data_IF_937708056021
#
_entry.id   IF_937708056021
#
_cell.length_a   1.000
_cell.length_b   1.000
_cell.length_c   1.000
_cell.angle_alpha   90.00
_cell.angle_beta   90.00
_cell.angle_gamma   90.00
#
_symmetry.space_group_name_H-M   'P 1'
#
loop_
_entity.id
_entity.type
_entity.pdbx_description
1 polymer ?
#
# COMPACT_ATOMS: atom_id res chain seq x y z
N UNK A 1 -17.74 4.08 14.36
CA UNK A 1 -16.42 3.43 13.93
C UNK A 1 -15.67 2.05 14.54
N UNK A 2 -15.54 0.59 14.51
CA UNK A 2 -15.04 0.01 15.38
C UNK A 2 -13.31 -0.42 14.84
N UNK A 3 -12.74 -0.08 15.72
CA UNK A 3 -10.98 -0.18 15.63
C UNK A 3 -10.70 -1.58 16.11
N UNK A 4 -10.20 -2.40 15.95
CA UNK A 4 -9.61 -3.92 16.49
C UNK A 4 -8.10 -4.02 15.81
N UNK A 5 -7.53 -4.06 17.03
CA UNK A 5 -6.00 -4.08 16.93
C UNK A 5 -5.80 -5.50 17.51
N UNK A 6 -4.66 -6.75 17.16
CA UNK A 6 -4.39 -8.02 17.54
C UNK A 6 -2.84 -8.37 16.76
N UNK A 7 -2.91 -10.17 17.20
CA UNK A 7 -1.55 -10.61 16.42
C UNK A 7 -2.93 -12.09 15.73
N UNK A 8 -2.01 -11.92 14.27
CA UNK A 8 -2.39 -13.22 13.79
C UNK A 8 -0.89 -13.68 13.43
N UNK A 9 -1.85 -15.02 13.33
CA UNK A 9 -0.82 -15.98 12.69
C UNK A 9 -0.29 -16.28 11.48
N UNK A 10 0.69 -16.37 10.95
CA UNK A 10 0.94 -15.93 9.61
C UNK A 10 1.91 -16.81 8.65
N UNK A 11 1.62 -17.38 8.16
CA UNK A 11 2.27 -18.69 7.29
C UNK A 11 3.65 -18.80 6.91
N UNK A 12 3.00 -17.30 6.20
CA UNK A 12 4.01 -17.05 4.74
C UNK A 12 5.33 -15.92 5.49
N UNK A 13 4.83 -15.54 7.04
CA UNK A 13 5.65 -14.83 7.74
C UNK A 13 6.42 -15.78 8.63
N UNK A 14 6.04 -17.15 8.88
CA UNK A 14 6.17 -18.08 9.90
C UNK A 14 6.54 -17.67 11.27
N UNK A 15 5.04 -16.79 11.23
CA UNK A 15 5.07 -15.82 12.78
C UNK A 15 4.04 -15.45 13.23
N UNK A 16 3.80 -15.02 13.87
CA UNK A 16 2.75 -13.77 14.74
C UNK A 16 3.22 -12.33 13.90
N UNK A 17 1.97 -12.03 13.94
CA UNK A 17 2.56 -10.38 13.40
C UNK A 17 1.33 -9.04 13.40
N UNK A 18 1.23 -8.25 13.62
CA UNK A 18 0.38 -7.26 14.19
C UNK A 18 -0.78 -6.92 13.04
N UNK A 19 -1.72 -6.70 12.93
CA UNK A 19 -2.92 -5.96 12.37
C UNK A 19 -3.68 -5.26 12.37
N UNK A 20 -4.24 -4.07 12.18
CA UNK A 20 -5.04 -3.01 12.54
C UNK A 20 -6.51 -3.10 11.69
N UNK A 21 -7.72 -3.48 12.03
CA UNK A 21 -8.84 -3.24 11.30
C UNK A 21 -9.62 -2.43 11.56
N UNK A 22 -9.94 -1.14 10.31
CA UNK A 22 -11.08 -0.47 11.20
C UNK A 22 -12.09 -0.69 10.42
N UNK A 23 -13.38 -0.84 11.23
CA UNK A 23 -14.97 -1.38 10.07
C UNK A 23 -15.55 -0.38 10.64
N UNK A 24 -16.42 -0.06 9.20
CA UNK A 24 -17.87 1.20 9.15
C UNK A 24 -19.07 0.26 10.20
N UNK A 25 -18.94 -0.41 11.36
CA UNK A 25 -20.56 -1.42 11.72
C UNK A 25 -21.00 -0.86 13.14
N UNK A 26 -20.55 0.24 13.34
CA UNK A 26 -21.26 1.08 14.37
C UNK A 26 -21.75 2.66 14.29
N UNK A 27 -22.07 2.66 12.78
CA UNK A 27 -22.22 4.20 12.51
C UNK A 27 -23.59 4.80 13.36
N UNK A 28 -22.91 5.28 14.50
CA UNK A 28 -24.13 5.78 15.37
C UNK A 28 -24.31 7.20 14.88
N UNK A 29 -25.55 7.90 13.96
CA UNK A 29 -25.45 9.26 13.93
C UNK A 29 -26.06 10.07 15.06
N UNK A 30 -25.68 10.28 16.61
CA UNK A 30 -26.23 10.73 17.45
C UNK A 30 -27.14 12.10 17.80
N UNK A 31 -26.88 12.77 16.52
CA UNK A 31 -27.96 14.20 15.99
C UNK A 31 -28.67 13.96 14.67
N UNK A 32 -29.15 12.76 14.48
CA UNK A 32 -30.55 12.82 13.50
C UNK A 32 -30.92 11.10 13.98
N UNK A 33 -31.78 10.51 14.84
CA UNK A 33 -31.83 9.35 14.95
C UNK A 33 -31.93 8.47 13.16
N UNK A 34 -31.08 8.70 12.51
CA UNK A 34 -30.56 7.75 11.30
C UNK A 34 -29.44 6.90 11.37
N UNK A 35 -29.69 5.47 11.99
CA UNK A 35 -28.67 4.67 11.50
C UNK A 35 -28.27 4.48 9.82
N UNK A 36 -27.53 4.94 9.53
CA UNK A 36 -26.74 4.76 8.24
C UNK A 36 -26.04 3.62 8.42
N UNK A 37 -26.76 2.26 7.76
CA UNK A 37 -26.25 1.09 8.13
C UNK A 37 -25.32 0.85 7.10
N UNK A 38 -24.37 0.58 6.53
CA UNK A 38 -23.33 -0.11 5.54
C UNK A 38 -22.82 -1.33 5.37
N UNK A 39 -23.75 -1.61 4.35
CA UNK A 39 -24.37 -2.80 4.05
C UNK A 39 -22.97 -4.15 3.80
N UNK A 40 -23.11 -4.85 4.50
CA UNK A 40 -22.18 -6.24 4.40
C UNK A 40 -22.45 -6.88 2.71
N UNK A 41 -21.33 -7.67 2.72
CA UNK A 41 -20.06 -6.95 3.02
C UNK A 41 -19.02 -5.95 2.48
N UNK A 42 -18.18 -5.39 3.84
CA UNK A 42 -17.49 -4.09 3.44
C UNK A 42 -16.97 -4.36 2.26
N UNK A 43 -16.67 -3.14 1.42
CA UNK A 43 -15.67 -2.60 0.01
C UNK A 43 -14.05 -2.76 1.12
N UNK A 44 -12.68 -2.92 1.11
CA UNK A 44 -12.11 -2.95 1.95
C UNK A 44 -10.94 -2.22 0.83
N UNK A 45 -9.88 -1.55 2.07
CA UNK A 45 -8.52 -0.79 1.60
C UNK A 45 -7.86 -1.54 2.75
N UNK A 46 -6.53 -2.21 2.20
CA UNK A 46 -5.59 -2.74 2.37
C UNK A 46 -4.43 -1.68 2.49
N UNK A 47 -4.29 -0.97 3.09
CA UNK A 47 -3.37 0.22 3.82
C UNK A 47 -1.60 0.05 3.96
N UNK A 48 -0.75 0.13 3.09
CA UNK A 48 0.71 -0.19 3.66
C UNK A 48 1.47 0.80 3.96
N UNK A 49 2.31 1.10 5.31
CA UNK A 49 3.09 1.86 6.08
C UNK A 49 4.70 1.90 5.07
N UNK A 50 4.92 3.29 5.61
CA UNK A 50 6.32 3.36 4.86
C UNK A 50 7.46 2.49 5.89
N UNK A 51 8.60 3.16 5.76
CA UNK A 51 9.79 2.90 6.72
C UNK A 51 9.54 3.10 7.79
N UNK A 52 10.16 2.16 9.05
CA UNK A 52 10.09 2.68 10.46
C UNK A 52 7.96 2.46 11.26
N UNK A 53 7.19 2.40 9.90
CA UNK A 53 6.32 2.04 10.60
C UNK A 53 5.50 1.13 10.70
N UNK A 54 4.58 0.73 11.40
CA UNK A 54 3.90 -0.21 12.00
C UNK A 54 2.02 -0.30 11.62
N UNK A 55 1.41 -1.55 12.26
CA UNK A 55 -0.28 -1.58 11.69
C UNK A 55 -0.71 -0.26 12.30
N UNK A 56 -0.40 0.80 13.26
CA UNK A 56 -0.72 1.73 14.38
C UNK A 56 -0.21 3.38 13.22
N UNK A 57 0.58 3.13 12.93
CA UNK A 57 1.22 4.47 12.00
C UNK A 57 0.12 5.06 11.49
N UNK A 58 -0.59 4.87 10.72
CA UNK A 58 -1.88 5.82 10.10
C UNK A 58 -2.98 6.08 11.49
N UNK A 59 -2.74 5.13 12.09
CA UNK A 59 -3.83 5.67 13.41
C UNK A 59 -3.58 7.12 13.64
N UNK A 60 -1.86 6.91 13.99
CA UNK A 60 -1.67 7.84 15.16
C UNK A 60 -1.21 9.21 13.89
N UNK A 61 -1.18 9.46 13.10
CA UNK A 61 -0.93 10.35 12.44
C UNK A 61 -1.46 10.94 10.78
N UNK A 62 -2.87 10.15 10.91
CA UNK A 62 -3.93 10.84 10.02
C UNK A 62 -5.14 10.33 10.54
N UNK A 63 -6.01 11.31 9.43
CA UNK A 63 -8.10 10.93 9.71
C UNK A 63 -8.50 9.85 9.77
N UNK A 64 -7.54 8.83 9.56
CA UNK A 64 -8.00 7.43 8.40
C UNK A 64 -8.90 6.64 9.08
N UNK A 65 -9.26 6.77 10.49
CA UNK A 65 -10.76 6.52 10.72
C UNK A 65 -11.65 7.33 10.53
N UNK A 66 -11.92 8.20 10.76
CA UNK A 66 -12.73 9.32 10.03
C UNK A 66 -13.06 9.32 8.64
N UNK A 67 -12.01 8.79 7.80
CA UNK A 67 -12.06 8.77 6.23
C UNK A 67 -13.26 7.14 5.83
N UNK A 68 -12.71 6.47 6.80
CA UNK A 68 -13.30 4.76 6.50
C UNK A 68 -14.66 5.12 6.93
N UNK A 69 -15.13 5.70 8.05
CA UNK A 69 -16.24 6.15 8.31
C UNK A 69 -16.88 6.83 7.47
N UNK A 70 -16.95 7.96 7.27
CA UNK A 70 -17.57 9.19 6.31
C UNK A 70 -17.82 8.07 4.36
N UNK A 71 -17.19 7.18 4.11
CA UNK A 71 -17.14 6.55 3.26
C UNK A 71 -17.47 4.78 3.07
N UNK A 72 -17.79 4.91 4.59
CA UNK A 72 -18.06 3.01 4.68
C UNK A 72 -17.28 1.86 4.35
N UNK A 73 -16.14 2.34 4.46
CA UNK A 73 -14.82 1.11 3.87
C UNK A 73 -14.43 0.88 5.21
N UNK A 74 -14.02 -0.75 4.94
CA UNK A 74 -13.42 -1.05 5.79
C UNK A 74 -11.61 -1.10 5.41
N UNK A 75 -11.04 -1.08 6.76
CA UNK A 75 -9.42 -0.19 5.97
C UNK A 75 -8.72 -1.57 7.27
N UNK A 76 -7.60 -2.06 6.23
CA UNK A 76 -6.68 -3.55 7.00
C UNK A 76 -5.39 -2.86 7.32
N UNK A 77 -4.46 -2.59 7.87
CA UNK A 77 -3.79 -1.83 8.35
C UNK A 77 -2.21 -3.26 8.73
N UNK A 78 -1.37 -3.56 7.92
CA UNK A 78 -0.53 -4.72 8.63
C UNK A 78 0.27 -4.32 8.91
N UNK A 79 1.27 -4.69 9.88
CA UNK A 79 2.33 -4.94 10.12
C UNK A 79 3.61 -5.09 8.80
N UNK A 80 4.15 -4.32 8.14
CA UNK A 80 5.15 -4.82 7.01
C UNK A 80 6.24 -4.72 7.22
N UNK A 81 6.92 -4.16 8.88
CA UNK A 81 8.61 -3.72 8.95
C UNK A 81 9.23 -2.99 7.98
N UNK A 82 10.42 -3.28 7.70
CA UNK A 82 11.36 -2.29 6.71
C UNK A 82 11.71 -3.34 5.36
N UNK A 83 10.34 -4.18 4.94
CA UNK A 83 10.47 -4.62 3.86
C UNK A 83 10.20 -4.75 2.45
N UNK A 84 9.86 -3.35 2.21
CA UNK A 84 9.30 -3.25 0.98
C UNK A 84 8.30 -3.91 0.37
N UNK A 85 7.77 -4.77 1.16
CA UNK A 85 6.19 -5.93 1.07
C UNK A 85 6.98 -7.08 0.37
N UNK A 86 8.26 -7.40 0.05
CA UNK A 86 8.93 -8.12 -0.96
C UNK A 86 8.82 -9.52 0.03
N UNK A 87 9.58 -10.50 -1.50
CA UNK A 87 9.24 -12.20 -0.53
C UNK A 87 10.74 -12.46 -0.83
N UNK A 88 11.55 -12.75 0.37
CA UNK A 88 12.49 -13.17 0.74
C UNK A 88 12.53 -14.45 1.33
N UNK A 89 12.83 -15.37 0.25
CA UNK A 89 12.48 -17.13 0.51
C UNK A 89 13.80 -17.36 1.44
N UNK A 90 15.02 -17.02 1.53
CA UNK A 90 15.59 -17.66 2.27
C UNK A 90 16.08 -17.27 3.81
N UNK A 91 14.99 -16.43 4.24
CA UNK A 91 14.57 -15.99 5.71
C UNK A 91 13.27 -15.96 6.20
N UNK A 92 12.68 -16.63 4.76
CA UNK A 92 10.96 -17.29 5.06
C UNK A 92 10.10 -15.84 5.49
N UNK A 93 10.82 -14.66 4.92
CA UNK A 93 10.13 -13.62 5.03
C UNK A 93 9.41 -12.92 3.82
N UNK A 94 7.85 -13.68 3.66
CA UNK A 94 7.22 -13.28 2.03
C UNK A 94 6.29 -12.70 2.60
N UNK A 95 6.87 -11.33 2.56
CA UNK A 95 5.71 -10.29 2.81
C UNK A 95 5.00 -9.69 1.39
N UNK A 96 5.34 -10.18 0.24
CA UNK A 96 4.77 -10.12 -0.66
C UNK A 96 3.50 -11.08 -0.64
N UNK A 97 3.64 -12.07 -0.74
CA UNK A 97 2.70 -13.14 -0.35
C UNK A 97 1.45 -13.06 0.91
N UNK A 98 2.01 -12.36 1.90
CA UNK A 98 1.41 -12.02 2.74
C UNK A 98 0.59 -10.78 2.64
N UNK A 99 1.16 -9.82 2.37
CA UNK A 99 -0.14 -8.92 1.79
C UNK A 99 -0.92 -8.58 0.80
N UNK A 100 -0.48 -9.57 -0.41
CA UNK A 100 -0.98 -9.71 -1.85
C UNK A 100 -2.04 -10.79 -1.37
N UNK A 101 -2.18 -12.38 -0.53
CA UNK A 101 -2.77 -13.04 -0.51
C UNK A 101 -3.12 -13.82 0.82
N UNK A 102 -2.45 -13.84 1.44
CA UNK A 102 -2.77 -14.90 3.02
C UNK A 102 -3.28 -13.49 3.79
N UNK A 103 -3.14 -12.63 4.01
CA UNK A 103 -4.26 -11.38 4.62
C UNK A 103 -5.45 -10.90 4.22
N UNK A 104 -5.60 -11.29 3.00
CA UNK A 104 -6.71 -11.39 2.51
C UNK A 104 -7.34 -12.83 2.96
N UNK A 105 -7.25 -13.69 2.78
CA UNK A 105 -7.80 -14.35 3.06
C UNK A 105 -8.11 -14.61 4.95
N UNK A 106 -7.06 -14.04 5.77
CA UNK A 106 -7.61 -14.27 7.00
C UNK A 106 -8.23 -13.41 7.39
N UNK A 107 -8.40 -12.11 7.03
CA UNK A 107 -9.42 -11.19 7.20
C UNK A 107 -10.42 -11.10 6.63
N UNK A 108 -11.14 -11.78 5.59
CA UNK A 108 -11.94 -12.26 4.77
C UNK A 108 -12.86 -13.27 5.93
N UNK A 109 -12.07 -14.40 6.44
CA UNK A 109 -12.19 -15.33 7.69
C UNK A 109 -12.91 -14.76 8.88
N UNK A 110 -12.28 -13.48 9.20
CA UNK A 110 -12.57 -12.76 10.23
C UNK A 110 -13.73 -11.97 10.43
N UNK A 111 -13.55 -11.20 9.56
CA UNK A 111 -14.06 -9.92 9.28
C UNK A 111 -15.33 -10.30 8.33
N UNK A 112 -16.22 -9.36 8.04
CA UNK A 112 -17.41 -9.48 7.13
C UNK A 112 -16.93 -8.67 5.69
N UNK A 113 -15.72 -8.63 5.18
CA UNK A 113 -15.36 -8.69 4.15
C UNK A 113 -15.18 -8.90 2.34
N UNK A 114 -15.61 -7.81 1.61
CA UNK A 114 -15.98 -8.44 0.04
C UNK A 114 -14.71 -9.74 -0.09
N UNK A 115 -15.53 -10.46 -0.88
CA UNK A 115 -14.23 -11.26 -1.82
C UNK A 115 -14.23 -10.94 -2.95
N UNK A 116 -15.27 -9.92 -3.78
CA UNK A 116 -14.75 -9.37 -4.73
C UNK A 116 -13.46 -8.07 -5.49
N UNK A 117 -13.11 -9.14 -6.23
CA UNK A 117 -12.00 -8.00 -6.90
C UNK A 117 -12.35 -6.46 -6.78
N UNK A 118 -13.59 -6.06 -7.08
CA UNK A 118 -13.90 -4.59 -7.76
C UNK A 118 -14.05 -3.68 -6.35
N UNK A 119 -14.55 -4.08 -5.27
CA UNK A 119 -14.44 -4.48 -3.60
C UNK A 119 -13.68 -4.53 -2.85
N UNK A 120 -11.82 -4.66 -3.61
CA UNK A 120 -11.01 -5.10 -3.08
C UNK A 120 -10.03 -3.75 -3.40
N UNK A 121 -8.87 -2.83 -2.64
CA UNK A 121 -8.23 -1.93 -3.05
C UNK A 121 -7.16 -1.83 -1.98
N UNK A 122 -5.37 -1.75 -2.73
CA UNK A 122 -4.54 -1.85 -2.02
C UNK A 122 -4.09 -0.48 -2.24
N UNK A 123 -3.17 0.44 -1.41
CA UNK A 123 -2.44 1.96 -1.24
C UNK A 123 -1.59 1.68 -0.10
N UNK A 124 -0.87 2.87 -0.02
CA UNK A 124 0.65 2.98 0.30
C UNK A 124 0.85 4.47 0.54
N UNK A 125 2.02 4.27 1.73
CA UNK A 125 2.84 5.80 1.89
C UNK A 125 4.50 4.78 1.57
N UNK A 126 5.12 6.07 0.83
CA UNK A 126 6.84 6.01 0.92
C UNK A 126 7.00 4.31 0.21
N UNK A 127 7.68 3.73 1.04
CA UNK A 127 7.51 2.27 0.99
C UNK A 127 6.52 1.37 0.79
N UNK A 128 5.47 1.51 1.47
CA UNK A 128 3.84 0.98 1.69
C UNK A 128 3.69 1.38 -0.33
N UNK A 129 3.83 2.73 -0.66
CA UNK A 129 3.82 2.76 -2.06
C UNK A 129 4.09 2.95 -2.81
N UNK A 130 5.46 1.92 -2.75
CA UNK A 130 6.18 0.94 -3.71
C UNK A 130 5.09 -0.47 -3.70
N UNK A 131 4.94 -0.99 -2.11
CA UNK A 131 4.79 -2.41 -1.62
C UNK A 131 3.14 -2.02 -2.22
N UNK A 132 2.54 -1.37 -2.17
CA UNK A 132 0.74 -1.30 -2.96
C UNK A 132 1.23 -1.58 -4.62
N UNK A 133 1.93 -1.03 -5.36
CA UNK A 133 2.07 -0.69 -6.62
C UNK A 133 2.38 -2.48 -7.09
N UNK A 134 3.74 -2.80 -6.38
CA UNK A 134 4.17 -3.82 -6.76
C UNK A 134 3.47 -5.17 -6.17
N UNK A 135 2.77 -5.55 -5.25
CA UNK A 135 1.96 -6.43 -4.81
C UNK A 135 0.46 -6.47 -6.03
N UNK A 136 -0.22 -5.10 -5.95
CA UNK A 136 -1.93 -4.61 -7.01
C UNK A 136 -1.17 -5.21 -8.08
N UNK A 137 0.08 -5.27 -8.85
CA UNK A 137 0.33 -5.88 -10.21
C UNK A 137 0.75 -7.16 -10.55
N UNK A 138 1.41 -7.98 -8.88
CA UNK A 138 1.61 -8.95 -8.97
C UNK A 138 0.84 -9.93 -8.73
N UNK A 139 -0.35 -9.68 -7.69
CA UNK A 139 -1.62 -9.99 -7.46
C UNK A 139 -2.78 -9.24 -8.23
N UNK A 140 -2.91 -8.65 -9.13
CA UNK A 140 -3.91 -7.94 -9.99
C UNK A 140 -5.47 -8.44 -9.75
N UNK A 141 -4.80 -9.71 -10.02
CA UNK A 141 -6.52 -10.88 -9.89
C UNK A 141 -6.86 -10.03 -7.93
N UNK A 142 -6.56 -10.00 -7.34
CA UNK A 142 -7.14 -9.41 -6.21
C UNK A 142 -7.58 -8.25 -5.77
N UNK A 143 -6.89 -7.35 -6.63
CA UNK A 143 -7.24 -5.89 -6.84
C UNK A 143 -7.87 -5.41 -7.69
N UNK A 144 -8.38 -4.29 -7.77
CA UNK A 144 -9.21 -3.34 -8.58
C UNK A 144 -8.68 -1.89 -8.72
N UNK A 145 -8.00 -1.63 -7.94
CA UNK A 145 -7.15 -0.03 -7.74
C UNK A 145 -6.04 0.16 -7.21
N UNK A 146 -5.01 0.83 -6.99
CA UNK A 146 -3.59 1.01 -6.92
C UNK A 146 -3.34 2.35 -6.37
N UNK A 147 -3.67 2.75 -4.93
CA UNK A 147 -3.27 3.90 -4.33
C UNK A 147 -1.36 4.15 -3.71
N UNK A 148 -1.26 4.95 -4.43
CA UNK A 148 0.74 5.39 -4.06
C UNK A 148 0.40 6.54 -3.82
N UNK A 149 1.32 7.07 -2.55
CA UNK A 149 1.24 8.60 -1.91
C UNK A 149 2.91 8.74 -1.65
N UNK A 150 3.46 9.65 -2.36
CA UNK A 150 5.22 9.64 -2.35
C UNK A 150 5.72 8.67 -2.32
N UNK A 151 5.45 7.10 -3.52
CA UNK A 151 5.79 6.20 -3.58
C UNK A 151 7.40 6.06 -3.76
N UNK A 152 7.98 5.18 -3.08
CA UNK A 152 9.41 4.73 -3.00
C UNK A 152 10.17 3.77 -4.54
N UNK A 153 9.72 5.01 -5.39
CA UNK A 153 9.44 4.03 -6.55
C UNK A 153 11.69 4.38 -6.87
N UNK A 154 12.58 3.03 -6.50
CA UNK A 154 13.75 3.44 -6.35
C UNK A 154 14.60 2.40 -6.99
N UNK A 155 13.82 1.24 -8.16
CA UNK A 155 14.69 0.54 -8.56
C UNK A 155 15.07 0.82 -9.91
N UNK A 156 14.62 1.52 -10.41
CA UNK A 156 15.80 2.23 -11.52
C UNK A 156 17.07 2.06 -11.52
N UNK A 157 17.35 2.84 -10.49
CA UNK A 157 18.75 3.19 -9.82
C UNK A 157 19.42 2.54 -8.66
N UNK A 158 18.47 1.46 -8.18
CA UNK A 158 19.27 0.81 -6.83
C UNK A 158 20.27 0.46 -7.12
N UNK A 159 20.55 -0.10 -8.12
CA UNK A 159 22.03 -1.02 -8.38
C UNK A 159 23.38 0.01 -8.40
N UNK A 160 23.32 1.59 -8.44
CA UNK A 160 24.08 2.25 -8.48
C UNK A 160 24.16 2.48 -6.25
N UNK A 161 23.40 1.84 -5.56
CA UNK A 161 23.03 2.79 -4.41
C UNK A 161 24.66 2.21 -4.25
N UNK A 162 25.40 2.80 -3.93
CA UNK A 162 26.69 2.80 -2.80
C UNK A 162 26.51 3.34 -1.74
N UNK A 163 28.01 2.73 -0.79
CA UNK A 163 28.06 3.18 0.56
C UNK A 163 28.14 4.39 0.61
N UNK A 164 28.01 5.57 -0.41
CA UNK A 164 27.75 6.68 -0.39
C UNK A 164 26.89 7.74 1.03
N UNK A 165 27.61 8.48 1.53
CA UNK A 165 26.79 9.19 2.57
C UNK A 165 25.36 9.94 2.25
N UNK A 166 24.62 10.14 0.71
CA UNK A 166 24.05 10.67 0.32
C UNK A 166 22.46 9.57 -0.04
N UNK A 167 22.70 8.33 0.32
CA UNK A 167 21.62 7.53 0.38
C UNK A 167 21.14 7.21 1.84
N UNK A 168 19.88 7.43 2.15
CA UNK A 168 18.77 7.03 3.06
C UNK A 168 19.47 5.77 3.73
N UNK A 169 19.92 4.74 3.25
CA UNK A 169 20.45 3.88 3.88
C UNK A 169 21.36 3.06 2.94
N UNK A 170 22.51 1.82 3.37
CA UNK A 170 24.05 1.56 2.99
C UNK A 170 22.96 0.52 1.77
N UNK A 171 23.91 0.42 0.93
CA UNK A 171 23.93 -0.99 0.00
C UNK A 171 23.43 -2.09 0.58
N UNK A 172 24.22 -1.98 1.62
CA UNK A 172 23.61 -3.57 2.65
C UNK A 172 22.18 -3.56 2.65
N UNK A 173 21.94 -2.90 3.44
CA UNK A 173 20.07 -2.70 3.65
C UNK A 173 19.43 -3.04 2.49
N UNK A 174 19.69 -2.17 1.20
CA UNK A 174 18.78 -3.04 0.35
C UNK A 174 19.33 -4.09 -0.31
N UNK A 175 20.24 -4.50 -0.48
CA UNK A 175 20.42 -6.21 -0.67
C UNK A 175 19.93 -6.84 0.42
N UNK A 176 19.83 -6.44 1.90
CA UNK A 176 18.71 -7.22 2.65
C UNK A 176 17.84 -7.73 1.75
N UNK A 177 16.81 -6.79 1.43
CA UNK A 177 15.44 -6.25 1.07
C UNK A 177 15.25 -7.15 0.12
N UNK A 178 15.93 -6.36 -1.25
CA UNK A 178 16.29 -6.79 -2.54
C UNK A 178 16.71 -7.94 -2.75
N UNK A 179 17.57 -8.26 -2.17
CA UNK A 179 18.77 -9.35 -3.06
C UNK A 179 19.88 -8.82 -3.60
N UNK A 180 20.24 -9.65 -4.44
CA UNK A 180 20.92 -8.82 -5.59
C UNK A 180 20.72 -7.83 -6.01
N UNK A 181 21.33 -6.76 -6.24
CA UNK A 181 20.93 -5.22 -6.81
C UNK A 181 21.20 -4.99 -8.43
N UNK A 182 21.54 -5.78 -8.76
CA UNK A 182 21.81 -5.98 -10.44
C UNK A 182 21.01 -6.77 -10.81
N UNK A 183 20.27 -7.35 -9.95
CA UNK A 183 19.36 -8.35 -11.15
C UNK A 183 17.95 -7.82 -10.38
N UNK A 184 17.35 -6.45 -10.01
CA UNK A 184 15.92 -6.28 -9.48
C UNK A 184 15.18 -5.92 -11.17
N UNK A 185 15.98 -5.24 -11.85
CA UNK A 185 15.50 -4.66 -13.23
C UNK A 185 14.73 -6.11 -13.81
N UNK A 186 14.09 -5.86 -14.60
CA UNK A 186 13.18 -6.71 -15.34
C UNK A 186 13.02 -8.16 -14.43
N UNK A 187 13.01 -8.25 -12.98
CA UNK A 187 12.61 -9.21 -11.92
C UNK A 187 10.81 -8.53 -11.74
N UNK A 188 10.19 -9.58 -10.49
CA UNK A 188 9.32 -9.35 -10.22
C UNK A 188 8.95 -8.66 -8.82
N UNK A 189 10.26 -7.79 -8.60
CA UNK A 189 10.41 -6.72 -7.80
C UNK A 189 10.62 -5.43 -8.51
N UNK A 190 10.48 -5.22 -10.02
CA UNK A 190 10.58 -4.14 -10.80
C UNK A 190 9.08 -3.69 -11.42
N UNK A 191 8.34 -2.89 -11.19
CA UNK A 191 6.91 -2.05 -11.02
C UNK A 191 7.03 -1.79 -12.86
N UNK A 192 8.20 -1.93 -13.11
CA UNK A 192 7.94 -1.95 -14.72
C UNK A 192 7.70 -2.94 -15.60
N UNK A 193 8.57 -3.89 -14.85
CA UNK A 193 8.28 -5.16 -15.71
C UNK A 193 6.95 -5.96 -15.09
N UNK A 194 6.67 -5.70 -13.90
CA UNK A 194 5.20 -6.14 -13.69
C UNK A 194 3.91 -5.34 -14.50
N UNK A 195 4.29 -3.95 -15.25
CA UNK A 195 3.23 -3.56 -15.53
C UNK A 195 3.41 -4.13 -16.95
N UNK A 196 4.36 -4.22 -17.78
CA UNK A 196 4.79 -4.30 -19.20
C UNK A 196 4.48 -6.48 -18.69
N UNK A 197 4.19 -6.98 -18.36
CA UNK A 197 4.06 -8.78 -17.48
C UNK A 197 2.13 -8.74 -16.65
N UNK A 198 1.44 -7.70 -16.62
CA UNK A 198 0.28 -7.79 -15.62
C UNK A 198 -1.17 -7.86 -16.96
N UNK A 199 -2.02 -8.87 -17.09
CA UNK A 199 -3.09 -9.22 -17.90
C UNK A 199 -4.21 -8.22 -17.11
N UNK A 200 -4.06 -7.81 -15.90
CA UNK A 200 -5.54 -6.84 -15.20
C UNK A 200 -4.91 -6.21 -14.81
N UNK A 201 -4.57 -4.90 -15.44
CA UNK A 201 -3.70 -3.87 -14.67
C UNK A 201 -4.82 -3.09 -13.64
N UNK A 202 -4.52 -2.74 -12.75
CA UNK A 202 -5.50 -2.34 -11.34
C UNK A 202 -5.49 -0.66 -11.60
N UNK A 203 -6.87 0.02 -11.79
CA UNK A 203 -6.71 1.50 -11.67
C UNK A 203 -5.55 2.08 -10.89
N UNK A 204 -4.62 2.76 -11.41
CA UNK A 204 -3.29 3.58 -10.73
C UNK A 204 -3.81 4.69 -10.09
N UNK A 205 -3.85 5.28 -8.90
CA UNK A 205 -3.71 6.96 -8.06
C UNK A 205 -2.32 7.27 -8.00
N UNK A 206 -2.21 7.58 -8.25
CA UNK A 206 -0.51 8.45 -8.08
C UNK A 206 -0.97 9.78 -7.19
N UNK A 207 0.05 10.29 -5.99
CA UNK A 207 0.04 11.79 -5.58
C UNK A 207 1.95 11.89 -4.87
N UNK A 208 2.17 12.65 -5.01
CA UNK A 208 3.52 13.22 -4.21
C UNK A 208 3.81 14.50 -4.56
N UNK A 209 4.04 14.99 -2.98
CA UNK A 209 4.72 16.33 -3.56
C UNK A 209 5.44 17.01 -4.16
N UNK A 210 5.74 18.01 -4.34
CA UNK A 210 6.66 18.91 -5.63
C UNK A 210 7.97 18.79 -4.71
N UNK A 211 8.02 19.23 -4.04
CA UNK A 211 8.99 19.34 -2.94
C UNK A 211 9.96 18.13 -2.36
N UNK A 212 9.30 16.49 -2.64
CA UNK A 212 9.22 15.50 -1.68
C UNK A 212 10.54 14.95 -3.02
N UNK A 213 11.40 14.40 -1.65
CA UNK A 213 12.84 13.91 -2.71
C UNK A 213 12.20 12.64 -3.53
N UNK A 214 11.40 12.27 -3.42
CA UNK A 214 10.23 11.47 -4.79
C UNK A 214 9.99 11.49 -5.42
N UNK A 215 9.59 13.13 -5.60
CA UNK A 215 8.88 13.39 -6.78
C UNK A 215 9.30 13.22 -8.22
N UNK A 216 10.61 13.31 -8.49
CA UNK A 216 11.02 13.05 -9.80
C UNK A 216 10.72 11.34 -10.25
N UNK A 217 10.87 10.70 -9.51
CA UNK A 217 10.67 9.10 -9.53
C UNK A 217 9.39 8.43 -10.00
N UNK A 218 8.29 9.79 -8.98
CA UNK A 218 7.14 9.13 -9.14
C UNK A 218 6.67 10.02 -10.76
N UNK A 219 7.04 11.06 -11.29
CA UNK A 219 6.64 11.98 -12.17
C UNK A 219 7.40 10.50 -13.45
N UNK A 220 8.48 10.48 -12.95
CA UNK A 220 8.83 9.91 -14.63
C UNK A 220 8.13 8.45 -14.45
N UNK A 221 7.49 7.88 -13.39
CA UNK A 221 6.86 6.74 -13.57
C UNK A 221 5.87 6.70 -14.16
N UNK A 222 5.33 7.67 -13.78
CA UNK A 222 3.94 8.15 -14.66
C UNK A 222 4.31 8.42 -15.82
N UNK A 223 4.86 9.22 -16.24
CA UNK A 223 5.50 9.01 -17.94
C UNK A 223 5.75 7.42 -18.51
N UNK A 224 6.15 6.77 -17.62
CA UNK A 224 6.29 5.33 -18.41
C UNK A 224 4.72 4.89 -18.34
N UNK A 225 3.50 5.10 -17.98
CA UNK A 225 2.45 4.49 -17.77
C UNK A 225 1.95 4.93 -19.06
N UNK A 226 2.06 6.46 -19.00
CA UNK A 226 1.46 7.08 -20.08
C UNK A 226 2.14 6.71 -21.27
N UNK A 227 3.35 6.14 -21.41
CA UNK A 227 3.94 5.59 -22.65
C UNK A 227 3.22 3.88 -23.36
N UNK A 228 2.88 3.69 -22.17
CA UNK A 228 2.13 1.99 -22.17
C UNK A 228 0.52 2.56 -22.62
N UNK A 229 -0.19 3.71 -22.40
CA UNK A 229 -1.19 3.74 -22.53
C UNK A 229 -2.26 3.51 -21.48
N UNK A 230 -1.44 2.72 -20.42
CA UNK A 230 -1.78 2.57 -19.21
C UNK A 230 -3.04 3.75 -18.22
N UNK A 231 -4.24 3.55 -18.25
CA UNK A 231 -4.95 4.78 -17.11
C UNK A 231 -4.71 4.97 -15.49
N UNK A 232 -4.27 5.89 -15.67
CA UNK A 232 -3.19 5.99 -14.47
C UNK A 232 -3.46 7.94 -14.10
N UNK A 233 -4.27 8.37 -12.67
CA UNK A 233 -4.08 9.53 -12.24
C UNK A 233 -2.60 10.05 -11.49
N UNK A 234 -2.13 10.94 -12.06
CA UNK A 234 -1.09 11.81 -11.26
C UNK A 234 -1.03 13.49 -10.60
N UNK A 235 -1.17 13.06 -9.69
CA UNK A 235 -1.47 14.55 -8.83
C UNK A 235 0.28 14.82 -8.33
N UNK A 236 0.52 16.22 -8.69
CA UNK A 236 1.83 16.70 -8.16
C UNK A 236 1.20 17.69 -7.69
N UNK A 237 1.23 18.14 -6.30
CA UNK A 237 0.71 19.22 -5.26
C UNK A 237 2.12 20.12 -4.31
N UNK A 238 2.00 21.11 -3.98
CA UNK A 238 2.67 21.64 -3.40
C UNK A 238 2.42 20.78 -1.53
N UNK A 239 3.66 20.46 -1.30
CA UNK A 239 4.25 19.70 -0.14
C UNK A 239 5.67 18.85 -0.46
N UNK A 240 5.76 18.06 0.62
CA UNK A 240 7.24 16.97 0.91
C UNK A 240 6.61 15.90 1.58
N UNK A 241 7.27 15.36 1.88
CA UNK A 241 7.75 14.16 2.23
C UNK A 241 6.55 13.73 3.71
N UNK A 242 5.75 14.40 3.84
CA UNK A 242 4.79 14.30 5.22
C UNK A 242 3.72 13.64 5.49
N UNK A 243 3.29 13.46 6.98
CA UNK A 243 2.14 12.97 7.23
C UNK A 243 0.59 13.35 6.90
N UNK A 244 1.33 14.91 6.66
CA UNK A 244 0.00 15.66 6.39
C UNK A 244 -0.66 15.48 4.96
N UNK A 245 1.02 15.44 4.08
CA UNK A 245 0.65 15.35 1.97
C UNK A 245 -0.09 13.82 2.23
N UNK A 246 0.28 12.98 2.76
CA UNK A 246 -0.40 11.40 3.13
C UNK A 246 -1.57 11.37 3.79
N UNK A 247 -2.14 12.20 4.65
CA UNK A 247 -3.57 12.51 4.89
C UNK A 247 -4.27 12.88 3.92
N UNK A 248 -4.38 14.12 3.23
CA UNK A 248 -4.81 14.71 2.13
C UNK A 248 -5.16 13.35 1.19
N UNK A 249 -3.15 13.21 0.46
CA UNK A 249 -3.95 12.29 -0.39
C UNK A 249 -4.37 10.68 -0.62
N UNK A 250 -4.43 10.42 0.75
CA UNK A 250 -5.18 8.97 1.60
C UNK A 250 -6.85 9.30 1.02
N UNK A 251 -7.33 10.45 1.53
CA UNK A 251 -8.27 10.75 1.51
C UNK A 251 -8.93 10.94 0.42
N UNK A 252 -8.18 11.94 -0.91
CA UNK A 252 -8.81 12.18 -2.36
C UNK A 252 -8.63 10.48 -2.75
N UNK A 253 -7.84 9.68 -2.41
CA UNK A 253 -7.81 8.41 -3.21
C UNK A 253 -8.83 7.68 -2.91
N UNK A 254 -9.35 7.43 -1.11
CA UNK A 254 -10.98 6.73 -0.92
C UNK A 254 -12.31 7.47 -1.14
N UNK A 255 -11.92 8.93 -1.61
CA UNK A 255 -13.12 9.63 -2.36
C UNK A 255 -13.48 8.71 -3.80
N UNK A 256 -12.53 7.99 -4.34
CA UNK A 256 -12.38 7.14 -5.57
C UNK A 256 -12.59 5.70 -5.53
N UNK A 257 -13.13 5.22 -4.32
CA UNK A 257 -12.86 4.13 -4.04
C UNK A 257 -14.89 3.67 -4.31
#
# INVERSE_FOLDING_TARGET
MVLFRGDIKCKSLQRRTSISVILPADNIHFLNDSEEIVEKPYRTLYLLHGLYGSDDIFLANTSIQKFAEDHGIAIVIPCGENSFYLDDVASHRMFGEYVGQELLDITRNIFPLSEKREDTFIAGFSMGGYGALRNGLKYCENFSKIGMISAALITDDIADYGDNHNVLYSRQFYESIFGNLDEVIGSDKDPKYLIDNCKNIPEIYMACGLDDFLFKKNADFYQFLKSRDIDATFVGSEGEHTWEFCDEFIKEFIKRL
#
